data_IF_224405483899
#
_entry.id   IF_224405483899
#
_cell.length_a   1.000
_cell.length_b   1.000
_cell.length_c   1.000
_cell.angle_alpha   90.00
_cell.angle_beta   90.00
_cell.angle_gamma   90.00
#
_symmetry.space_group_name_H-M   'P 1'
#
loop_
_entity.id
_entity.type
_entity.pdbx_description
1 polymer ?
#
# COMPACT_ATOMS: atom_id res chain seq x y z
N UNK A 1 33.56 -13.26 -8.96
CA UNK A 1 32.95 -11.59 -9.18
C UNK A 1 32.09 -11.96 -10.09
N UNK A 2 30.56 -11.37 -9.20
CA UNK A 2 29.34 -12.00 -10.70
C UNK A 2 29.64 -10.01 -10.82
N UNK A 3 30.15 -10.39 -12.39
CA UNK A 3 29.95 -8.96 -12.85
C UNK A 3 28.05 -8.29 -13.26
N UNK A 4 28.20 -7.12 -12.59
CA UNK A 4 26.89 -6.47 -12.54
C UNK A 4 26.62 -5.65 -13.87
N UNK A 5 27.38 -5.66 -14.66
CA UNK A 5 27.50 -5.11 -15.90
C UNK A 5 26.51 -5.35 -16.54
N UNK A 6 25.68 -6.21 -16.62
CA UNK A 6 24.26 -6.66 -17.15
C UNK A 6 23.25 -5.65 -16.88
N UNK A 7 23.06 -5.36 -15.45
CA UNK A 7 22.00 -4.08 -14.92
C UNK A 7 22.52 -2.77 -15.32
N UNK A 8 23.63 -2.40 -15.43
CA UNK A 8 24.06 -1.19 -15.75
C UNK A 8 24.00 -1.38 -17.29
N UNK A 9 23.90 -2.38 -17.99
CA UNK A 9 23.51 -2.06 -19.56
C UNK A 9 22.00 -1.63 -19.87
N UNK A 10 21.39 -2.76 -18.70
CA UNK A 10 20.01 -2.21 -18.83
C UNK A 10 19.50 -1.09 -18.56
N UNK A 11 19.78 -0.27 -17.75
CA UNK A 11 19.49 0.65 -17.03
C UNK A 11 19.65 1.90 -18.38
N UNK A 12 21.15 1.81 -18.57
CA UNK A 12 21.93 2.39 -19.73
C UNK A 12 20.96 2.49 -20.83
N UNK A 13 20.69 1.77 -21.42
CA UNK A 13 19.91 1.07 -22.52
C UNK A 13 18.28 1.87 -22.63
N UNK A 14 17.56 1.73 -21.68
CA UNK A 14 16.06 1.73 -21.47
C UNK A 14 15.79 3.53 -20.48
N UNK A 15 17.25 3.95 -20.35
CA UNK A 15 17.08 5.50 -19.64
C UNK A 15 16.31 5.58 -18.16
N UNK A 16 15.96 4.71 -17.40
CA UNK A 16 15.20 4.57 -16.88
C UNK A 16 15.30 5.96 -15.66
N UNK A 17 13.86 6.01 -15.13
CA UNK A 17 13.98 7.29 -13.93
C UNK A 17 13.88 6.99 -12.93
N UNK A 18 15.00 7.49 -11.89
CA UNK A 18 14.62 6.49 -10.62
C UNK A 18 15.73 5.99 -9.98
N UNK A 19 15.50 5.17 -8.89
CA UNK A 19 17.10 4.37 -8.07
C UNK A 19 17.01 2.85 -8.61
N UNK A 20 18.29 2.29 -9.12
CA UNK A 20 18.59 0.66 -9.05
C UNK A 20 19.44 0.41 -7.67
N UNK A 21 19.00 -0.09 -6.66
CA UNK A 21 20.44 -0.71 -6.16
C UNK A 21 20.27 -2.56 -5.81
N UNK A 22 21.24 -3.14 -6.28
CA UNK A 22 21.42 -4.33 -5.66
C UNK A 22 22.28 -4.66 -4.39
N UNK A 23 21.82 -5.78 -3.23
CA UNK A 23 22.22 -5.86 -2.04
C UNK A 23 23.00 -7.04 -1.80
N UNK A 24 23.82 -7.56 -1.01
CA UNK A 24 23.63 -8.18 -0.18
C UNK A 24 23.30 -7.79 1.08
N UNK A 25 23.29 -9.13 2.45
CA UNK A 25 23.34 -8.39 3.64
C UNK A 25 24.26 -7.54 4.19
N UNK A 26 25.39 -6.97 3.82
CA UNK A 26 26.03 -6.05 4.04
C UNK A 26 26.79 -5.25 3.20
N UNK A 27 26.43 -5.12 2.19
CA UNK A 27 27.20 -3.81 1.32
C UNK A 27 25.94 -4.00 0.05
N UNK A 28 25.88 -2.57 -0.35
CA UNK A 28 25.74 -2.16 -2.24
C UNK A 28 26.67 -2.61 -3.03
N UNK A 29 26.03 -3.52 -3.39
CA UNK A 29 26.82 -4.49 -4.66
C UNK A 29 27.26 -3.80 -6.00
N UNK A 30 25.99 -3.03 -6.34
CA UNK A 30 25.89 -2.02 -7.51
C UNK A 30 24.95 -1.06 -6.89
N UNK A 31 24.90 -0.18 -7.48
CA UNK A 31 23.74 0.94 -7.72
C UNK A 31 23.80 1.59 -8.90
N UNK A 32 22.13 2.39 -9.71
CA UNK A 32 22.46 3.05 -10.42
C UNK A 32 21.23 4.19 -9.84
N UNK A 33 21.62 5.27 -10.45
CA UNK A 33 20.68 6.60 -10.45
C UNK A 33 20.39 7.20 -11.54
N UNK A 34 19.09 7.68 -12.04
CA UNK A 34 18.79 9.12 -12.76
C UNK A 34 17.47 9.70 -13.03
N UNK A 35 17.65 11.00 -14.06
CA UNK A 35 16.39 11.13 -14.33
C UNK A 35 16.06 12.57 -12.83
N UNK A 36 14.65 12.44 -12.59
CA UNK A 36 14.36 13.70 -11.98
C UNK A 36 12.99 12.93 -11.29
N UNK A 37 13.33 13.36 -9.44
CA UNK A 37 12.38 13.37 -8.29
C UNK A 37 11.62 13.75 -8.63
N UNK A 38 11.35 15.40 -9.45
CA UNK A 38 10.48 15.95 -9.48
C UNK A 38 10.91 17.02 -10.94
N UNK A 39 9.77 16.74 -12.17
CA UNK A 39 10.20 17.83 -13.71
C UNK A 39 9.97 18.64 -13.08
N UNK A 40 8.88 19.34 -12.60
CA UNK A 40 8.86 20.96 -12.47
C UNK A 40 9.75 21.69 -12.02
N UNK A 41 10.00 20.70 -10.80
CA UNK A 41 10.86 21.39 -9.91
C UNK A 41 12.58 21.17 -10.64
N UNK A 42 12.85 20.33 -11.55
CA UNK A 42 13.83 19.55 -11.63
C UNK A 42 14.95 19.12 -10.51
N UNK A 43 14.26 18.96 -9.81
CA UNK A 43 14.79 18.02 -9.06
C UNK A 43 15.03 16.81 -9.53
N UNK A 44 16.74 16.18 -9.15
CA UNK A 44 17.30 15.37 -9.20
C UNK A 44 17.01 14.04 -8.39
N UNK A 45 16.93 12.69 -9.15
CA UNK A 45 16.61 11.40 -8.67
C UNK A 45 17.81 11.03 -8.08
N UNK A 46 17.81 11.00 -6.55
CA UNK A 46 19.51 9.87 -6.28
C UNK A 46 18.52 8.57 -5.06
N UNK A 47 20.23 8.18 -5.36
CA UNK A 47 20.04 7.09 -3.92
C UNK A 47 19.18 7.19 -3.05
N UNK A 48 19.36 8.69 -2.55
CA UNK A 48 18.37 8.98 -0.66
C UNK A 48 17.06 9.25 -1.19
N UNK A 49 16.62 9.45 -2.43
CA UNK A 49 15.45 9.94 -2.54
C UNK A 49 14.15 8.99 -2.44
N UNK A 50 13.29 9.51 -1.10
CA UNK A 50 11.70 9.28 -0.98
C UNK A 50 11.52 8.69 -2.15
N UNK A 51 10.46 7.97 -2.63
CA UNK A 51 9.37 7.40 -3.38
C UNK A 51 8.49 6.68 -2.68
N UNK A 52 6.82 7.14 -3.62
CA UNK A 52 5.94 6.08 -2.86
C UNK A 52 6.23 4.66 -3.32
N UNK A 53 6.15 3.67 -2.42
CA UNK A 53 6.20 2.02 -2.56
C UNK A 53 5.06 1.54 -2.76
N UNK A 54 4.38 2.04 -3.00
CA UNK A 54 2.56 1.68 -3.56
C UNK A 54 2.37 0.30 -2.86
N UNK A 55 2.23 -0.79 -3.46
CA UNK A 55 1.52 -2.27 -2.48
C UNK A 55 2.40 -3.14 -2.26
N UNK A 56 3.80 -2.20 -2.65
CA UNK A 56 4.62 -3.03 -1.55
C UNK A 56 4.51 -2.87 0.06
N UNK A 57 4.30 -1.66 0.42
CA UNK A 57 3.62 -1.61 1.67
C UNK A 57 2.45 -2.27 2.65
N UNK A 58 1.93 -3.46 1.51
CA UNK A 58 1.58 -4.64 2.37
C UNK A 58 1.47 -5.21 3.02
N UNK A 59 2.40 -5.65 2.40
CA UNK A 59 3.73 -6.32 3.14
C UNK A 59 4.03 -6.41 4.78
N UNK A 60 4.22 -5.07 5.13
CA UNK A 60 4.04 -4.45 6.46
C UNK A 60 3.03 -4.52 7.29
N UNK A 61 2.29 -4.54 6.86
CA UNK A 61 0.93 -4.07 7.51
C UNK A 61 0.69 -5.68 7.41
N UNK A 62 0.26 -6.86 6.73
CA UNK A 62 0.66 -7.90 6.99
C UNK A 62 1.43 -8.60 7.96
N UNK A 63 2.92 -8.16 8.10
CA UNK A 63 3.69 -8.43 9.20
C UNK A 63 2.84 -8.22 10.23
N UNK A 64 2.56 -7.02 10.66
CA UNK A 64 1.71 -6.32 11.52
C UNK A 64 0.99 -6.65 12.15
N UNK A 65 -0.46 -7.47 11.34
CA UNK A 65 -1.37 -8.48 11.72
C UNK A 65 -0.68 -9.51 12.57
N UNK A 66 0.41 -10.28 12.10
CA UNK A 66 0.80 -11.48 12.25
C UNK A 66 1.56 -11.43 13.36
N UNK A 67 2.13 -9.82 14.00
CA UNK A 67 2.73 -9.78 15.22
C UNK A 67 1.80 -9.49 16.18
N UNK A 68 0.41 -9.40 15.83
CA UNK A 68 -0.43 -9.17 16.77
C UNK A 68 -1.40 -10.07 16.92
N UNK A 69 -1.47 -11.29 16.22
CA UNK A 69 -1.56 -12.18 15.95
C UNK A 69 -0.87 -13.21 17.13
N UNK A 70 0.33 -12.93 17.36
CA UNK A 70 0.98 -14.11 17.84
C UNK A 70 1.11 -13.62 19.13
N UNK A 71 0.75 -12.14 19.74
CA UNK A 71 0.62 -12.24 21.11
C UNK A 71 -0.37 -11.64 21.52
N UNK A 72 -1.42 -12.63 20.40
CA UNK A 72 -2.76 -12.71 21.19
C UNK A 72 -3.16 -11.49 21.04
N UNK A 73 -3.28 -10.45 20.72
CA UNK A 73 -4.25 -9.47 20.48
C UNK A 73 -5.10 -9.53 19.50
N UNK A 74 -5.57 -10.55 18.52
CA UNK A 74 -5.78 -10.78 17.63
C UNK A 74 -6.10 -11.73 17.32
N UNK A 75 -7.56 -12.86 16.57
CA UNK A 75 -7.14 -13.98 16.16
C UNK A 75 -7.36 -13.96 14.51
N UNK A 76 -6.08 -14.35 14.09
CA UNK A 76 -6.61 -14.09 12.21
C UNK A 76 -7.50 -15.08 11.25
N UNK A 77 -8.13 -16.52 12.50
CA UNK A 77 -9.24 -17.18 11.89
C UNK A 77 -10.18 -16.41 12.54
N UNK A 78 -10.72 -15.46 13.12
CA UNK A 78 -11.52 -14.94 13.57
C UNK A 78 -12.78 -14.23 12.47
N UNK A 79 -13.73 -13.90 12.84
CA UNK A 79 -15.15 -13.45 11.81
C UNK A 79 -14.59 -11.75 12.06
N UNK A 80 -14.70 -11.16 10.90
CA UNK A 80 -14.54 -9.47 10.33
C UNK A 80 -15.74 -8.88 11.50
N UNK A 81 -16.60 -9.86 12.37
CA UNK A 81 -17.49 -9.08 12.90
C UNK A 81 -17.09 -8.59 14.00
N UNK A 82 -16.12 -9.25 14.67
CA UNK A 82 -15.10 -8.84 15.81
C UNK A 82 -14.67 -7.55 15.87
N UNK A 83 -13.97 -7.40 14.40
CA UNK A 83 -13.40 -5.79 14.30
C UNK A 83 -13.83 -4.78 13.31
N UNK A 84 -14.85 -5.41 12.73
CA UNK A 84 -15.35 -4.12 11.62
C UNK A 84 -16.99 -4.84 11.59
N UNK A 85 -17.59 -4.48 12.66
CA UNK A 85 -19.46 -4.93 12.58
C UNK A 85 -19.95 -4.10 11.82
N UNK A 86 -19.69 -2.82 10.96
CA UNK A 86 -20.99 -2.29 10.40
C UNK A 86 -20.74 -2.71 9.21
N UNK A 87 -19.50 -3.74 8.87
CA UNK A 87 -19.14 -4.05 7.78
C UNK A 87 -20.43 -5.39 6.87
N UNK A 88 -21.27 -5.18 5.99
CA UNK A 88 -22.40 -6.11 5.84
C UNK A 88 -22.56 -6.88 5.99
N UNK A 89 -21.28 -7.51 5.02
CA UNK A 89 -20.59 -9.15 5.06
C UNK A 89 -19.54 -9.46 5.98
N UNK A 90 -19.29 -8.80 7.22
CA UNK A 90 -18.39 -8.98 8.55
C UNK A 90 -18.44 -10.75 8.85
N UNK A 91 -19.82 -10.63 9.07
CA UNK A 91 -19.91 -12.26 9.42
C UNK A 91 -19.32 -13.42 8.31
N UNK A 92 -18.69 -13.22 6.86
CA UNK A 92 -18.93 -14.19 6.00
C UNK A 92 -16.87 -14.50 6.21
N UNK A 93 -16.35 -13.37 6.15
CA UNK A 93 -14.94 -12.60 6.50
C UNK A 93 -14.01 -12.98 7.37
N UNK A 94 -13.10 -13.88 7.31
CA UNK A 94 -12.11 -13.77 8.26
C UNK A 94 -10.89 -12.82 7.63
N UNK A 95 -10.03 -12.62 9.05
CA UNK A 95 -8.78 -11.85 8.76
C UNK A 95 -7.69 -12.58 8.15
N UNK A 96 -7.91 -14.07 8.41
CA UNK A 96 -6.56 -15.14 7.17
C UNK A 96 -7.25 -14.66 5.98
N UNK A 97 -8.71 -15.00 5.11
CA UNK A 97 -9.09 -14.22 3.87
C UNK A 97 -8.28 -13.12 3.25
N UNK A 98 -8.71 -12.13 4.25
CA UNK A 98 -7.98 -10.73 3.45
C UNK A 98 -6.54 -10.65 3.48
N UNK A 99 -6.13 -11.38 4.24
CA UNK A 99 -4.10 -11.77 4.01
C UNK A 99 -3.69 -12.28 2.74
N UNK A 100 -4.63 -13.29 2.93
CA UNK A 100 -4.61 -13.84 1.68
C UNK A 100 -5.31 -13.49 -0.10
N UNK A 101 -5.62 -12.20 -0.04
CA UNK A 101 -6.56 -11.78 -0.66
C UNK A 101 -7.91 -12.77 -1.25
N UNK A 102 -8.34 -13.33 -0.58
CA UNK A 102 -9.27 -14.55 -0.86
C UNK A 102 -10.82 -13.96 0.08
N UNK A 103 -11.10 -12.71 0.39
CA UNK A 103 -12.14 -12.48 0.95
C UNK A 103 -13.29 -12.05 0.16
N UNK A 104 -13.35 -11.90 -0.65
CA UNK A 104 -14.34 -11.52 -1.84
C UNK A 104 -14.79 -9.81 -2.04
N UNK A 105 -14.21 -9.22 -0.64
CA UNK A 105 -14.23 -8.04 -0.45
C UNK A 105 -13.73 -6.95 -2.27
N UNK A 106 -14.72 -6.12 -2.62
CA UNK A 106 -14.48 -5.51 -3.75
C UNK A 106 -13.37 -4.39 -3.55
N UNK A 107 -12.81 -4.28 -4.57
CA UNK A 107 -11.55 -3.33 -3.97
C UNK A 107 -11.95 -1.42 -4.40
N UNK A 108 -11.90 -1.14 -3.11
CA UNK A 108 -12.77 0.15 -2.80
C UNK A 108 -11.90 1.58 -4.10
N UNK A 109 -10.85 1.38 -4.65
CA UNK A 109 -9.93 2.03 -5.32
C UNK A 109 -10.30 1.65 -6.79
N UNK A 110 -10.68 0.88 -7.40
CA UNK A 110 -11.69 0.43 -8.14
C UNK A 110 -13.04 0.84 -8.38
N UNK A 111 -13.72 1.16 -7.66
CA UNK A 111 -14.98 1.41 -7.11
C UNK A 111 -15.03 2.86 -7.13
N UNK A 112 -14.04 3.55 -6.55
CA UNK A 112 -13.98 4.90 -6.30
C UNK A 112 -13.41 5.44 -8.23
N UNK A 113 -12.45 4.85 -8.39
CA UNK A 113 -11.86 5.10 -10.02
C UNK A 113 -13.32 4.75 -11.00
N UNK A 114 -14.10 3.94 -10.66
CA UNK A 114 -15.27 3.81 -11.67
C UNK A 114 -16.18 5.54 -11.46
N UNK A 115 -16.65 5.41 -9.90
CA UNK A 115 -17.42 6.72 -10.01
C UNK A 115 -17.05 7.98 -10.36
N UNK A 116 -15.56 8.29 -10.72
CA UNK A 116 -14.84 9.36 -10.87
C UNK A 116 -14.64 9.82 -12.31
N UNK A 117 -14.60 8.58 -12.89
CA UNK A 117 -14.99 8.51 -14.42
C UNK A 117 -16.23 9.13 -15.02
N UNK A 118 -17.41 8.47 -14.36
CA UNK A 118 -18.45 8.84 -14.48
C UNK A 118 -19.05 10.41 -14.24
N UNK A 119 -17.97 11.28 -13.24
CA UNK A 119 -18.01 12.38 -12.87
C UNK A 119 -17.51 13.67 -13.87
N UNK A 120 -16.68 12.63 -14.39
CA UNK A 120 -15.46 13.55 -15.36
C UNK A 120 -15.19 12.50 -16.71
N UNK A 121 -16.12 12.83 -17.71
CA UNK A 121 -15.92 11.84 -19.10
C UNK A 121 -14.85 12.74 -19.76
N UNK A 122 -13.96 11.51 -20.20
CA UNK A 122 -12.79 12.07 -20.52
C UNK A 122 -11.32 12.02 -20.46
N UNK A 123 -11.19 11.88 -19.15
CA UNK A 123 -9.97 12.37 -18.15
C UNK A 123 -9.56 10.84 -18.36
N UNK A 124 -8.20 11.30 -18.19
CA UNK A 124 -7.13 9.60 -18.27
C UNK A 124 -7.03 9.03 -16.93
N UNK A 125 -6.79 7.55 -17.00
CA UNK A 125 -6.77 7.03 -15.76
C UNK A 125 -5.80 7.20 -14.65
N UNK A 126 -4.75 8.14 -15.24
CA UNK A 126 -3.44 8.78 -14.81
C UNK A 126 -4.03 10.02 -13.73
N UNK A 127 -4.90 10.76 -13.94
CA UNK A 127 -5.32 11.90 -13.99
C UNK A 127 -6.65 11.78 -13.01
N UNK A 128 -7.00 10.50 -13.33
CA UNK A 128 -7.75 10.07 -12.14
C UNK A 128 -7.39 9.37 -11.10
N UNK A 129 -6.08 8.37 -10.85
CA UNK A 129 -5.68 7.74 -9.82
C UNK A 129 -5.46 8.82 -8.58
N UNK A 130 -4.60 10.24 -9.21
CA UNK A 130 -3.99 11.45 -8.58
C UNK A 130 -5.13 11.83 -7.41
N UNK A 131 -6.43 12.52 -7.60
CA UNK A 131 -7.47 12.51 -6.62
C UNK A 131 -7.83 11.46 -5.60
N UNK A 132 -7.74 10.00 -6.65
CA UNK A 132 -7.82 9.43 -5.62
C UNK A 132 -6.86 9.06 -4.10
N UNK A 133 -5.69 9.30 -4.85
CA UNK A 133 -4.92 8.86 -3.50
C UNK A 133 -4.83 10.35 -2.61
N UNK A 134 -4.92 11.78 -3.35
CA UNK A 134 -5.19 12.41 -2.38
C UNK A 134 -6.25 12.64 -1.51
N UNK A 135 -7.39 12.29 -2.00
CA UNK A 135 -9.19 12.40 -1.19
C UNK A 135 -8.69 10.89 -0.10
N UNK A 136 -7.88 10.09 -0.25
CA UNK A 136 -7.39 9.24 1.05
C UNK A 136 -6.58 9.15 1.53
N UNK A 137 -5.99 10.75 2.22
CA UNK A 137 -5.00 11.11 2.96
C UNK A 137 -5.56 11.74 4.11
N UNK A 138 -6.88 11.87 4.50
CA UNK A 138 -7.39 12.67 5.58
C UNK A 138 -8.29 12.53 6.21
N UNK A 139 -8.59 10.82 6.97
CA UNK A 139 -8.66 10.38 7.96
C UNK A 139 -9.79 9.77 8.22
N UNK A 140 -10.98 10.97 7.68
CA UNK A 140 -12.10 10.20 7.48
C UNK A 140 -12.57 9.61 6.98
N UNK A 141 -11.60 8.66 6.15
CA UNK A 141 -12.06 7.67 4.93
C UNK A 141 -12.94 6.29 5.30
N UNK A 142 -12.44 5.92 6.02
CA UNK A 142 -12.55 4.44 6.80
C UNK A 142 -14.37 4.11 6.62
N UNK A 143 -14.71 4.96 6.99
CA UNK A 143 -16.41 5.17 7.46
C UNK A 143 -17.17 5.34 6.04
N UNK A 144 -16.43 6.21 5.35
CA UNK A 144 -16.74 6.44 3.67
C UNK A 144 -16.54 5.10 3.33
N UNK A 145 -15.10 4.56 3.24
CA UNK A 145 -14.96 3.72 2.20
C UNK A 145 -16.16 2.21 2.77
N UNK A 146 -16.19 1.81 4.26
CA UNK A 146 -17.01 0.99 4.65
C UNK A 146 -18.37 0.84 3.87
N UNK A 147 -18.97 2.34 4.07
CA UNK A 147 -20.42 2.65 3.66
C UNK A 147 -20.10 2.23 1.74
N UNK A 148 -19.45 2.74 1.07
CA UNK A 148 -19.37 2.39 -0.57
C UNK A 148 -19.44 1.01 -0.83
N UNK A 149 -18.56 0.06 0.01
CA UNK A 149 -18.37 -1.25 0.29
C UNK A 149 -19.42 -2.27 0.62
N UNK A 150 -20.65 -1.76 1.69
CA UNK A 150 -21.99 -1.99 1.84
C UNK A 150 -22.77 -1.93 0.59
N UNK A 151 -22.30 -1.04 -0.27
CA UNK A 151 -23.45 -0.79 -1.90
C UNK A 151 -23.12 -1.67 -2.47
N UNK A 152 -21.92 -2.28 -2.40
CA UNK A 152 -21.58 -3.58 -3.65
C UNK A 152 -21.97 -5.17 -2.70
N UNK A 153 -22.57 -5.80 -3.55
CA UNK A 153 -21.95 -7.72 -2.89
C UNK A 153 -20.23 -7.94 -2.87
N UNK A 154 -20.43 -8.96 -2.48
CA UNK A 154 -18.67 -9.62 -2.69
C UNK A 154 -18.62 -10.27 -4.38
N UNK A 155 -17.61 -10.11 -4.47
CA UNK A 155 -17.07 -10.25 -5.76
C UNK A 155 -17.50 -12.09 -5.67
N UNK A 156 -17.05 -12.72 -5.03
CA UNK A 156 -17.05 -14.26 -4.27
C UNK A 156 -17.15 -14.61 -3.09
N UNK A 157 -17.49 -15.92 -3.11
CA UNK A 157 -17.90 -16.59 -2.01
C UNK A 157 -16.01 -16.42 -1.10
N UNK A 158 -16.20 -15.87 0.10
CA UNK A 158 -14.66 -15.41 0.54
C UNK A 158 -14.23 -17.67 0.92
N UNK A 159 -12.59 -17.28 0.42
CA UNK A 159 -12.01 -18.71 -0.09
C UNK A 159 -12.31 -19.54 -0.66
N UNK A 160 -12.96 -18.83 -1.53
CA UNK A 160 -12.67 -19.58 -3.02
C UNK A 160 -12.11 -19.47 -4.05
N UNK A 161 -11.16 -18.02 -3.85
CA UNK A 161 -10.12 -17.84 -4.62
C UNK A 161 -8.80 -16.71 -4.54
N UNK A 162 -8.19 -16.33 -4.79
CA UNK A 162 -7.61 -15.02 -4.68
C UNK A 162 -7.58 -13.88 -6.00
N UNK A 163 -8.06 -12.84 -4.81
CA UNK A 163 -8.46 -11.64 -6.07
C UNK A 163 -7.73 -10.44 -5.56
N UNK A 164 -6.88 -9.93 -6.14
CA UNK A 164 -6.20 -8.77 -5.43
C UNK A 164 -7.52 -7.58 -5.08
N UNK A 165 -7.39 -7.33 -3.70
CA UNK A 165 -8.22 -6.03 -3.31
C UNK A 165 -7.35 -5.33 -2.40
N UNK A 166 -7.48 -4.09 -2.48
CA UNK A 166 -6.84 -3.22 -1.50
C UNK A 166 -7.77 -2.64 -0.72
N UNK A 167 -9.10 -2.70 -0.55
CA UNK A 167 -10.26 -2.76 0.74
C UNK A 167 -9.64 -4.16 1.97
N UNK A 168 -9.14 -5.18 1.12
CA UNK A 168 -8.37 -5.99 2.65
C UNK A 168 -7.14 -5.54 3.29
N UNK A 169 -6.77 -4.46 2.96
CA UNK A 169 -5.39 -3.46 3.37
C UNK A 169 -5.33 -2.66 4.25
N UNK A 170 -6.73 -1.79 3.38
CA UNK A 170 -7.19 -0.71 4.19
C UNK A 170 -8.23 -1.12 5.54
N UNK A 171 -8.71 -2.36 5.22
CA UNK A 171 -9.48 -2.64 6.60
C UNK A 171 -8.27 -3.25 7.59
N UNK A 172 -7.66 -3.94 7.34
CA UNK A 172 -6.68 -4.39 8.23
C UNK A 172 -5.43 -3.33 8.41
N UNK A 173 -4.95 -2.02 7.99
CA UNK A 173 -4.29 -1.41 8.68
C UNK A 173 -5.59 -0.47 9.95
N UNK A 174 -6.34 -0.32 9.34
CA UNK A 174 -7.92 0.55 10.48
C UNK A 174 -7.60 -0.30 11.77
N UNK A 175 -8.00 -1.87 11.49
CA UNK A 175 -7.65 -3.28 12.71
C UNK A 175 -6.93 -2.94 13.61
N UNK A 176 -5.69 -2.84 12.54
CA UNK A 176 -4.52 -2.70 13.60
C UNK A 176 -4.44 -1.33 14.73
N UNK A 177 -4.84 -0.23 13.97
CA UNK A 177 -5.09 0.86 14.50
C UNK A 177 -6.25 1.16 15.91
N UNK A 178 -7.46 0.17 15.52
CA UNK A 178 -8.09 0.32 16.62
C UNK A 178 -7.73 -0.82 17.88
N UNK A 179 -6.98 -1.82 17.57
CA UNK A 179 -6.76 -2.76 18.46
C UNK A 179 -5.38 -2.37 19.56
N UNK A 180 -4.91 -1.43 18.77
CA UNK A 180 -3.46 -1.06 19.34
C UNK A 180 -3.46 0.60 20.13
N UNK A 181 -4.88 1.17 19.70
CA UNK A 181 -4.68 3.02 20.13
C UNK A 181 -3.86 3.18 19.25
N UNK A 182 -3.15 3.12 18.73
CA UNK A 182 -1.95 3.70 17.67
C UNK A 182 -2.56 4.45 16.61
N UNK A 183 -2.14 5.52 16.32
CA UNK A 183 -2.12 5.45 14.20
C UNK A 183 -0.95 4.23 13.82
N UNK A 184 -1.76 3.92 12.68
CA UNK A 184 -0.92 2.57 11.75
C UNK A 184 0.72 3.75 11.44
N UNK A 185 0.76 4.39 11.42
CA UNK A 185 2.50 5.27 11.41
C UNK A 185 2.87 4.70 12.23
N UNK A 186 2.58 5.08 13.52
CA UNK A 186 3.12 5.05 14.57
C UNK A 186 3.66 3.15 14.51
N UNK A 187 2.45 2.54 14.29
CA UNK A 187 2.90 0.98 14.91
C UNK A 187 3.90 0.78 14.26
N UNK A 188 3.98 1.22 12.63
CA UNK A 188 4.83 0.90 11.74
C UNK A 188 6.62 1.24 12.09
N UNK A 189 6.23 2.45 12.72
CA UNK A 189 7.90 3.47 13.14
C UNK A 189 8.16 2.41 13.73
N UNK A 190 7.47 2.12 15.38
CA UNK A 190 7.97 1.38 16.21
C UNK A 190 8.32 -0.34 15.96
N UNK A 191 7.55 -0.64 15.33
CA UNK A 191 8.01 -2.16 15.24
C UNK A 191 8.94 -2.58 13.91
N UNK A 192 9.04 -1.85 12.90
CA UNK A 192 9.67 -2.15 11.89
C UNK A 192 10.73 -0.74 11.69
N UNK A 193 10.21 0.45 11.18
CA UNK A 193 11.15 1.84 11.00
C UNK A 193 12.57 1.67 12.06
N UNK A 194 12.07 1.98 13.07
CA UNK A 194 12.85 1.95 14.11
C UNK A 194 14.04 0.96 14.55
N UNK A 195 13.21 -0.54 14.46
CA UNK A 195 13.95 -1.57 15.09
C UNK A 195 15.39 -2.19 13.94
N UNK A 196 14.57 -1.66 12.40
CA UNK A 196 15.38 -2.06 11.50
C UNK A 196 16.48 -0.98 10.51
N UNK A 197 16.33 0.11 11.33
CA UNK A 197 16.83 1.46 11.02
C UNK A 197 16.44 1.85 9.57
N UNK A 198 15.42 1.92 9.70
CA UNK A 198 14.74 2.22 8.20
C UNK A 198 14.63 4.04 8.23
N UNK A 199 15.56 4.76 8.67
CA UNK A 199 15.09 6.41 9.36
C UNK A 199 14.51 7.12 8.02
N UNK A 200 14.88 6.67 6.91
CA UNK A 200 13.83 7.31 5.84
C UNK A 200 12.96 6.68 5.30
N UNK A 201 12.32 6.14 5.87
CA UNK A 201 11.20 5.36 5.35
C UNK A 201 9.90 5.56 6.57
N UNK A 202 8.36 6.51 5.91
CA UNK A 202 7.18 6.71 6.72
C UNK A 202 6.27 6.43 6.14
N UNK A 203 5.08 6.42 6.61
CA UNK A 203 3.72 5.84 5.84
C UNK A 203 3.12 7.08 5.70
N UNK A 204 2.69 7.16 4.46
CA UNK A 204 1.88 7.90 3.45
C UNK A 204 2.91 8.76 2.14
N UNK A 205 2.14 9.23 1.21
CA UNK A 205 3.09 9.70 -0.07
C UNK A 205 2.96 10.94 0.22
N UNK A 206 2.39 11.91 1.03
CA UNK A 206 3.31 13.63 1.86
C UNK A 206 4.09 13.71 1.99
N UNK A 207 5.31 12.26 2.64
CA UNK A 207 6.51 12.69 3.00
C UNK A 207 7.92 11.72 1.50
N UNK A 208 6.96 11.77 0.67
CA UNK A 208 7.62 11.36 -0.61
C UNK A 208 8.50 12.33 -1.55
N UNK A 209 9.94 12.80 -1.70
CA UNK A 209 10.30 13.70 -2.51
C UNK A 209 10.23 13.40 -3.87
N UNK A 210 9.87 12.42 -4.57
CA UNK A 210 9.29 11.63 -5.55
C UNK A 210 8.00 12.31 -5.93
N UNK A 211 7.83 13.09 -7.12
CA UNK A 211 6.43 13.23 -7.55
C UNK A 211 6.33 12.31 -8.74
N UNK A 212 5.63 10.76 -8.60
CA UNK A 212 5.46 9.77 -9.26
C UNK A 212 4.35 9.80 -10.20
N UNK A 213 3.42 11.17 -9.87
CA UNK A 213 2.02 11.21 -10.50
C UNK A 213 1.84 12.72 -11.66
N UNK A 214 2.82 13.65 -11.24
CA UNK A 214 2.61 15.03 -11.93
C UNK A 214 3.70 14.35 -13.74
N UNK A 215 2.89 14.29 -14.50
CA UNK A 215 3.01 14.32 -15.97
C UNK A 215 3.36 15.50 -16.62
#
# INVERSE_FOLDING_TARGET
>A
MTDWQGYQKINEKYHLNGATIIVNPTEILSSWQNGAADFSMKRPFTLQTTSGLGSLSKQFTADNVLLLNAADKLDIEASLVDYVPNYRYADQVTLRQMLNMASGIPDYTELLLTDYAKRMPGASESHLSYPILEDLGHGDEITEVISLLNQHPLDFTPGEKGVYSNSNYLLLGFIISKITGDSLARFFEEHFFEPLAMTQTRLGTQYAEANSYDD
#
